data_IF_039833713071
#
_entry.id   IF_039833713071
#
_cell.length_a   1.000
_cell.length_b   1.000
_cell.length_c   1.000
_cell.angle_alpha   90.00
_cell.angle_beta   90.00
_cell.angle_gamma   90.00
#
_symmetry.space_group_name_H-M   'P 1'
#
loop_
_entity.id
_entity.type
_entity.pdbx_description
1 polymer ?
#
# COMPACT_ATOMS: atom_id res chain seq x y z
N UNK A 1 -5.45 -10.31 -3.42
CA UNK A 1 -4.23 -10.45 -4.33
C UNK A 1 -4.38 -11.48 -5.48
N UNK A 2 -5.56 -11.72 -6.84
CA UNK A 2 -5.70 -12.33 -7.69
C UNK A 2 -4.99 -13.89 -6.90
N UNK A 3 -5.27 -14.83 -5.93
CA UNK A 3 -4.55 -15.79 -5.43
C UNK A 3 -5.40 -16.92 -6.08
N UNK A 4 -7.03 -16.87 -6.34
CA UNK A 4 -7.73 -17.55 -7.05
C UNK A 4 -7.35 -17.71 -8.31
N UNK A 5 -6.74 -16.86 -9.38
CA UNK A 5 -6.21 -17.02 -10.52
C UNK A 5 -4.61 -17.97 -10.58
N UNK A 6 -3.88 -18.33 -9.74
CA UNK A 6 -3.07 -19.21 -9.18
C UNK A 6 -3.85 -20.55 -8.85
N UNK A 7 -4.87 -20.90 -8.02
CA UNK A 7 -5.26 -21.63 -8.17
C UNK A 7 -6.11 -22.32 -9.35
N UNK A 8 -6.87 -21.51 -10.12
CA UNK A 8 -7.12 -22.08 -11.93
C UNK A 8 -6.05 -22.23 -12.83
N UNK A 9 -5.15 -21.89 -12.24
CA UNK A 9 -3.46 -22.43 -13.65
C UNK A 9 -3.44 -21.22 -14.31
N UNK A 10 -3.91 -19.72 -13.53
CA UNK A 10 -4.04 -19.03 -14.89
C UNK A 10 -2.68 -18.18 -14.11
N UNK A 11 -1.30 -18.71 -14.45
CA UNK A 11 -0.21 -17.84 -14.07
C UNK A 11 -0.06 -16.51 -14.44
N UNK A 12 0.11 -16.22 -15.58
CA UNK A 12 0.12 -14.71 -16.33
C UNK A 12 -1.17 -13.67 -16.06
N UNK A 13 -2.23 -14.50 -15.72
CA UNK A 13 -3.79 -13.39 -14.92
C UNK A 13 -3.28 -13.27 -13.66
N UNK A 14 -2.65 -13.81 -12.79
CA UNK A 14 -2.00 -13.67 -11.64
C UNK A 14 -0.99 -12.45 -11.32
N UNK A 15 -0.29 -13.00 -12.08
CA UNK A 15 1.29 -12.34 -12.51
C UNK A 15 0.69 -10.75 -12.64
N UNK A 16 -0.20 -10.41 -13.62
CA UNK A 16 -0.62 -9.13 -14.24
C UNK A 16 -1.80 -8.72 -12.73
N UNK A 17 -1.74 -9.18 -12.32
CA UNK A 17 -3.15 -8.58 -11.29
C UNK A 17 -2.29 -8.15 -9.67
N UNK A 18 -1.04 -9.57 -9.51
CA UNK A 18 0.42 -8.86 -8.76
C UNK A 18 0.76 -7.96 -8.95
N UNK A 19 1.18 -7.42 -9.74
CA UNK A 19 1.78 -6.23 -10.68
C UNK A 19 1.31 -5.08 -10.44
N UNK A 20 0.06 -5.34 -11.02
CA UNK A 20 -0.87 -3.68 -10.62
C UNK A 20 -1.80 -3.71 -9.78
N UNK A 21 -1.01 -4.03 -8.29
CA UNK A 21 -2.13 -3.91 -6.94
C UNK A 21 -3.12 -4.55 -6.79
N UNK A 22 -3.58 -5.36 -7.78
CA UNK A 22 -4.94 -5.72 -7.46
C UNK A 22 -5.56 -5.55 -8.83
N UNK A 23 -5.42 -4.92 -9.77
CA UNK A 23 -5.82 -4.14 -11.09
C UNK A 23 -6.10 -2.67 -11.00
N UNK A 24 -5.10 -1.82 -10.97
CA UNK A 24 -5.12 -0.49 -10.34
C UNK A 24 -6.40 0.53 -9.97
N UNK A 25 -5.80 0.36 -8.37
CA UNK A 25 -7.08 0.76 -7.07
C UNK A 25 -7.61 -0.64 -7.10
N UNK A 26 -7.74 -1.58 -7.12
CA UNK A 26 -8.40 -2.71 -7.21
C UNK A 26 -9.58 -2.79 -7.80
N UNK A 27 -10.18 -1.94 -9.31
CA UNK A 27 -10.78 -2.30 -10.37
C UNK A 27 -10.72 -3.47 -10.59
N UNK A 28 -9.75 -4.08 -10.70
CA UNK A 28 -9.56 -5.71 -11.68
C UNK A 28 -9.87 -6.47 -10.14
N UNK A 29 -9.84 -6.52 -9.62
CA UNK A 29 -10.45 -7.69 -8.14
C UNK A 29 -11.72 -7.64 -8.03
N UNK A 30 -12.47 -6.13 -8.53
CA UNK A 30 -13.47 -6.54 -8.71
C UNK A 30 -14.34 -6.98 -10.05
N UNK A 31 -13.85 -6.58 -11.32
CA UNK A 31 -13.67 -7.39 -12.60
C UNK A 31 -13.30 -8.59 -11.97
N UNK A 32 -12.86 -9.34 -11.32
CA UNK A 32 -12.32 -10.75 -11.37
C UNK A 32 -13.38 -11.20 -10.52
N UNK A 33 -14.23 -10.67 -9.75
CA UNK A 33 -15.40 -11.20 -9.16
C UNK A 33 -16.38 -11.40 -9.68
N UNK A 34 -16.85 -10.92 -11.28
CA UNK A 34 -17.67 -10.94 -11.88
C UNK A 34 -17.53 -12.28 -13.47
N UNK A 35 -16.97 -12.53 -12.81
CA UNK A 35 -15.99 -13.04 -14.55
C UNK A 35 -15.29 -14.35 -13.73
N UNK A 36 -15.79 -14.34 -12.45
CA UNK A 36 -14.92 -16.13 -12.01
C UNK A 36 -16.03 -16.95 -12.43
N UNK A 37 -17.44 -17.06 -13.00
CA UNK A 37 -17.94 -18.12 -13.40
C UNK A 37 -17.50 -18.37 -14.88
N UNK A 38 -17.20 -17.47 -15.45
CA UNK A 38 -16.72 -17.50 -16.67
C UNK A 38 -15.54 -18.59 -17.04
N UNK A 39 -14.40 -18.05 -15.90
CA UNK A 39 -13.30 -18.92 -15.69
C UNK A 39 -13.32 -20.00 -15.03
N UNK A 40 -14.20 -20.85 -14.37
CA UNK A 40 -14.70 -21.82 -14.00
C UNK A 40 -14.71 -22.81 -15.01
N UNK A 41 -15.82 -22.26 -15.79
CA UNK A 41 -16.12 -22.83 -16.85
C UNK A 41 -15.29 -22.73 -18.45
N UNK A 42 -14.50 -22.02 -18.25
CA UNK A 42 -12.98 -22.48 -19.07
C UNK A 42 -12.57 -23.69 -18.33
N UNK A 43 -11.90 -23.88 -17.36
CA UNK A 43 -11.09 -24.41 -16.71
C UNK A 43 -11.60 -26.01 -16.50
N UNK A 44 -12.95 -26.01 -16.33
CA UNK A 44 -13.85 -27.00 -16.16
C UNK A 44 -14.16 -27.05 -17.83
N UNK A 45 -13.81 -26.93 -18.61
CA UNK A 45 -13.76 -27.05 -20.51
C UNK A 45 -15.18 -27.37 -20.35
N UNK A 46 -16.36 -26.60 -19.78
CA UNK A 46 -18.10 -26.85 -20.10
C UNK A 46 -17.72 -26.74 -21.42
N UNK A 47 -18.97 -28.20 -22.22
CA UNK A 47 -19.33 -27.83 -23.47
C UNK A 47 -19.89 -26.20 -24.15
N UNK A 48 -21.02 -25.55 -23.55
CA UNK A 48 -21.83 -24.67 -23.85
C UNK A 48 -20.55 -23.41 -23.62
N UNK A 49 -19.93 -23.36 -22.86
CA UNK A 49 -18.34 -22.18 -23.14
C UNK A 49 -17.50 -22.66 -23.78
N UNK A 50 -17.19 -23.85 -24.49
CA UNK A 50 -16.60 -24.13 -25.65
C UNK A 50 -17.28 -23.64 -26.84
N UNK A 51 -18.55 -24.51 -26.45
CA UNK A 51 -19.61 -24.32 -28.22
C UNK A 51 -19.10 -22.13 -28.49
N UNK A 52 -19.78 -21.52 -27.53
CA UNK A 52 -19.49 -20.04 -27.63
C UNK A 52 -18.41 -19.54 -27.82
N UNK A 53 -16.99 -20.10 -27.37
CA UNK A 53 -15.69 -19.89 -27.74
C UNK A 53 -15.12 -20.10 -29.82
N UNK A 54 -16.00 -21.03 -29.83
CA UNK A 54 -15.46 -21.75 -31.00
C UNK A 54 -16.72 -20.95 -31.90
N UNK A 55 -17.65 -20.91 -32.08
CA UNK A 55 -18.66 -19.80 -32.66
C UNK A 55 -18.02 -18.24 -32.61
N UNK A 56 -17.26 -17.81 -31.80
CA UNK A 56 -16.70 -16.56 -31.70
C UNK A 56 -15.38 -16.63 -32.74
N UNK A 57 -14.61 -17.38 -32.42
CA UNK A 57 -13.43 -17.73 -33.71
C UNK A 57 -14.02 -18.42 -34.84
N UNK A 58 -14.83 -18.71 -35.22
CA UNK A 58 -15.85 -18.89 -36.56
C UNK A 58 -15.59 -17.42 -37.11
N UNK A 59 -16.79 -16.30 -36.35
CA UNK A 59 -16.82 -15.18 -36.93
C UNK A 59 -15.77 -14.10 -37.32
N UNK A 60 -14.55 -14.31 -35.99
CA UNK A 60 -14.09 -12.70 -35.97
C UNK A 60 -12.27 -14.16 -36.13
N UNK A 61 -11.61 -13.90 -37.21
CA UNK A 61 -10.31 -14.43 -37.82
C UNK A 61 -9.60 -14.15 -36.36
N UNK A 62 -9.61 -12.65 -35.77
CA UNK A 62 -8.57 -12.59 -35.32
C UNK A 62 -9.30 -11.58 -33.98
N UNK A 63 -8.48 -11.75 -32.73
CA UNK A 63 -9.62 -12.08 -31.31
C UNK A 63 -9.48 -10.13 -31.26
N UNK A 64 -10.49 -9.31 -30.79
CA UNK A 64 -10.45 -8.39 -30.09
C UNK A 64 -9.98 -8.20 -29.31
N UNK A 65 -8.40 -6.94 -28.57
CA UNK A 65 -8.46 -6.85 -27.40
C UNK A 65 -9.03 -6.71 -26.69
N UNK A 66 -9.56 -5.65 -26.81
CA UNK A 66 -10.92 -4.67 -25.63
C UNK A 66 -10.08 -3.68 -25.14
N UNK A 67 -10.84 -2.67 -24.44
CA UNK A 67 -10.53 -1.30 -24.07
C UNK A 67 -9.65 -1.85 -22.69
N UNK A 68 -10.03 -2.53 -21.82
CA UNK A 68 -9.99 -2.78 -20.28
C UNK A 68 -8.40 -3.68 -20.29
N UNK A 69 -8.28 -4.37 -21.27
CA UNK A 69 -7.13 -5.54 -21.57
C UNK A 69 -6.36 -4.38 -21.64
N UNK A 70 -6.54 -3.61 -22.95
CA UNK A 70 -5.50 -2.04 -23.97
C UNK A 70 -4.93 -1.39 -22.54
N UNK A 71 -6.08 -1.26 -21.77
CA UNK A 71 -5.24 0.05 -20.48
C UNK A 71 -4.89 -1.06 -19.54
N UNK A 72 -4.91 -2.42 -19.44
CA UNK A 72 -3.89 -2.99 -18.59
C UNK A 72 -2.82 -3.66 -18.91
N UNK A 73 -2.79 -3.23 -20.35
CA UNK A 73 -1.35 -3.33 -21.33
C UNK A 73 -0.82 -2.52 -20.76
N UNK A 74 -1.14 -1.44 -21.09
CA UNK A 74 -0.31 -0.27 -20.54
C UNK A 74 0.25 0.04 -19.17
N UNK A 75 -0.91 -0.16 -18.37
CA UNK A 75 -0.80 0.01 -16.70
C UNK A 75 0.28 -0.89 -16.33
N UNK A 76 0.07 -2.37 -16.03
CA UNK A 76 1.51 -3.55 -16.02
C UNK A 76 2.56 -3.18 -16.94
N UNK A 77 2.80 -2.41 -17.80
CA UNK A 77 4.10 -2.12 -18.84
C UNK A 77 4.77 -0.99 -18.51
N UNK A 78 4.34 -0.18 -17.79
CA UNK A 78 4.25 0.96 -17.13
C UNK A 78 4.94 1.14 -16.00
N UNK A 79 4.72 0.45 -15.01
CA UNK A 79 4.95 -0.14 -13.46
C UNK A 79 6.26 -1.02 -13.55
N UNK A 80 6.68 -1.74 -14.78
CA UNK A 80 7.37 -2.56 -14.94
C UNK A 80 8.69 -1.99 -15.16
N UNK A 81 8.31 -0.60 -16.32
CA UNK A 81 9.17 0.47 -16.70
C UNK A 81 9.72 1.18 -16.00
N UNK A 82 8.95 1.51 -14.81
CA UNK A 82 9.14 2.76 -14.04
C UNK A 82 10.01 2.14 -12.66
N UNK A 83 9.29 0.93 -12.41
CA UNK A 83 10.37 -0.15 -11.38
C UNK A 83 11.49 -0.58 -11.92
N UNK A 84 11.43 -0.95 -12.87
CA UNK A 84 13.57 -1.39 -13.10
C UNK A 84 14.05 0.03 -13.13
N UNK A 85 13.66 1.39 -13.83
CA UNK A 85 14.08 2.74 -14.27
C UNK A 85 14.47 3.29 -12.27
N UNK A 86 13.90 2.84 -11.41
CA UNK A 86 14.14 2.98 -10.35
C UNK A 86 14.81 2.29 -9.22
N UNK A 87 14.84 0.99 -9.52
CA UNK A 87 15.74 0.10 -8.99
C UNK A 87 17.05 -0.39 -9.66
N UNK A 88 17.35 1.12 -10.36
CA UNK A 88 18.67 0.83 -11.11
C UNK A 88 19.45 1.58 -9.78
N UNK A 89 20.90 1.60 -9.49
CA UNK A 89 21.47 2.37 -8.82
C UNK A 89 21.85 3.61 -9.36
N UNK A 90 21.23 4.67 -9.46
CA UNK A 90 22.32 5.44 -9.96
C UNK A 90 23.47 6.43 -8.48
N UNK A 91 23.30 6.22 -7.78
CA UNK A 91 24.70 6.69 -6.76
C UNK A 91 25.85 5.78 -7.21
N UNK A 92 25.52 4.34 -7.24
CA UNK A 92 26.52 3.36 -7.52
C UNK A 92 27.16 3.36 -9.27
N UNK A 93 26.78 3.68 -9.79
CA UNK A 93 26.70 3.68 -11.16
C UNK A 93 27.57 5.05 -11.59
N UNK A 94 27.24 6.25 -10.82
CA UNK A 94 27.90 7.19 -11.06
C UNK A 94 29.65 7.06 -10.59
N UNK A 95 30.56 7.31 -11.53
CA UNK A 95 32.22 7.34 -11.17
C UNK A 95 32.56 8.59 -10.91
N UNK A 96 31.54 9.75 -10.53
CA UNK A 96 32.03 11.29 -10.22
C UNK A 96 30.96 11.78 -9.71
N UNK A 97 29.94 10.71 -9.04
CA UNK A 97 28.95 11.26 -7.74
C UNK A 97 27.75 12.06 -8.26
N UNK A 98 28.10 12.38 -9.69
CA UNK A 98 26.85 12.80 -10.67
C UNK A 98 26.02 11.95 -10.90
N UNK A 99 24.55 12.25 -11.15
CA UNK A 99 23.32 11.55 -11.30
C UNK A 99 23.41 11.39 -13.10
N UNK A 100 23.85 12.03 -13.28
CA UNK A 100 23.86 11.87 -14.92
C UNK A 100 24.69 11.79 -15.68
N UNK A 101 25.23 10.68 -15.58
CA UNK A 101 26.29 9.44 -16.59
C UNK A 101 25.45 8.50 -17.08
N UNK A 102 26.32 8.66 -18.64
CA UNK A 102 26.11 8.04 -19.68
C UNK A 102 25.73 6.28 -20.06
N UNK A 103 26.71 5.82 -18.65
CA UNK A 103 26.73 4.30 -18.21
C UNK A 103 25.28 4.47 -18.03
N UNK A 104 25.01 4.84 -16.92
CA UNK A 104 23.47 5.00 -16.59
C UNK A 104 22.34 5.20 -17.18
N UNK A 105 22.59 6.00 -18.38
CA UNK A 105 21.26 5.98 -19.61
C UNK A 105 21.39 5.30 -20.01
N UNK A 106 22.66 4.32 -20.44
CA UNK A 106 22.63 3.39 -21.61
C UNK A 106 21.70 1.99 -20.44
N UNK A 107 21.79 1.95 -19.15
CA UNK A 107 21.48 0.52 -18.66
C UNK A 107 19.89 1.04 -18.68
N UNK A 108 19.30 2.32 -18.77
CA UNK A 108 17.99 2.25 -18.64
C UNK A 108 17.66 2.05 -19.87
N UNK A 109 18.01 2.39 -20.76
CA UNK A 109 18.13 2.76 -22.50
C UNK A 109 18.13 1.00 -22.97
N UNK A 110 18.78 -0.16 -21.96
CA UNK A 110 18.51 -1.23 -22.48
C UNK A 110 17.30 -1.96 -21.58
N UNK A 111 17.24 -1.88 -20.58
CA UNK A 111 16.70 -2.51 -19.54
C UNK A 111 15.01 -2.21 -19.41
N UNK A 112 14.76 -0.57 -19.77
CA UNK A 112 13.37 -0.24 -19.47
C UNK A 112 12.57 -0.83 -20.50
N UNK A 113 12.64 -0.43 -21.75
CA UNK A 113 11.95 -0.78 -22.85
C UNK A 113 12.00 -2.14 -22.99
N UNK A 114 12.72 -3.25 -22.53
CA UNK A 114 12.76 -4.55 -22.39
C UNK A 114 11.77 -4.93 -21.67
N UNK A 115 11.83 -4.12 -20.30
CA UNK A 115 10.74 -4.66 -19.06
C UNK A 115 8.91 -4.03 -19.52
N UNK A 116 9.42 -3.05 -20.26
CA UNK A 116 7.88 -2.80 -21.25
C UNK A 116 6.92 -3.66 -21.45
N UNK A 117 8.26 -4.15 -23.17
CA UNK A 117 7.90 -5.22 -23.43
C UNK A 117 7.58 -6.73 -22.88
N UNK A 118 8.26 -6.57 -22.12
CA UNK A 118 7.53 -7.96 -21.07
C UNK A 118 6.02 -7.84 -20.60
N UNK A 119 5.86 -6.28 -20.04
CA UNK A 119 4.79 -6.21 -19.52
C UNK A 119 3.49 -6.77 -20.86
N UNK A 120 4.07 -5.70 -21.42
CA UNK A 120 2.97 -5.75 -22.65
C UNK A 120 2.39 -7.39 -23.49
N UNK A 121 3.77 -8.54 -23.15
CA UNK A 121 3.66 -9.79 -23.52
C UNK A 121 2.98 -10.45 -23.11
N UNK A 122 3.11 -10.23 -21.44
CA UNK A 122 2.23 -11.07 -20.33
C UNK A 122 0.84 -10.78 -20.32
N UNK A 123 0.67 -9.65 -20.34
CA UNK A 123 -1.35 -9.13 -20.69
C UNK A 123 -1.99 -9.63 -22.03
N UNK A 124 -0.91 -9.50 -23.03
CA UNK A 124 -1.22 -9.58 -24.29
C UNK A 124 -1.35 -11.29 -24.56
N UNK A 125 -1.11 -11.92 -23.96
CA UNK A 125 -0.80 -13.81 -23.59
C UNK A 125 -2.05 -13.70 -22.61
N UNK A 126 -2.95 -13.19 -21.96
CA UNK A 126 -3.68 -14.08 -20.94
C UNK A 126 -4.81 -14.89 -21.82
N UNK A 127 -4.84 -15.92 -21.09
CA UNK A 127 -6.48 -16.95 -21.55
C UNK A 127 -6.24 -16.85 -22.73
N UNK A 128 -7.52 -17.21 -23.92
CA UNK A 128 -7.71 -17.69 -25.21
C UNK A 128 -6.58 -16.81 -26.19
N UNK A 129 -5.73 -16.15 -26.21
CA UNK A 129 -5.08 -14.61 -26.67
C UNK A 129 -3.66 -15.47 -26.89
N UNK A 130 -2.80 -14.93 -27.97
CA UNK A 130 -1.15 -15.27 -27.89
C UNK A 130 -0.59 -14.27 -29.24
N UNK A 131 0.62 -14.24 -28.78
CA UNK A 131 1.20 -13.35 -29.54
C UNK A 131 2.93 -13.61 -29.24
N UNK A 132 3.36 -13.39 -30.09
CA UNK A 132 5.35 -13.29 -29.62
C UNK A 132 5.82 -11.87 -29.46
N UNK A 133 6.66 -12.08 -28.81
CA UNK A 133 7.36 -10.86 -27.91
C UNK A 133 7.71 -9.99 -28.79
N UNK A 134 8.50 -10.12 -30.44
CA UNK A 134 9.24 -9.58 -31.13
C UNK A 134 9.17 -8.16 -31.50
N UNK A 135 7.57 -7.91 -31.67
CA UNK A 135 6.40 -6.79 -32.45
C UNK A 135 6.78 -5.88 -31.21
N UNK A 136 6.52 -5.86 -29.58
CA UNK A 136 6.35 -5.39 -28.55
C UNK A 136 7.84 -4.72 -28.34
N UNK A 137 9.00 -5.77 -28.35
CA UNK A 137 10.20 -5.86 -28.22
C UNK A 137 10.75 -4.67 -29.21
N UNK A 138 10.42 -5.07 -30.36
CA UNK A 138 11.07 -3.80 -31.57
C UNK A 138 10.20 -2.21 -31.25
N UNK A 139 8.90 -2.60 -31.16
CA UNK A 139 8.31 -1.15 -30.83
C UNK A 139 8.62 -0.34 -29.80
N UNK A 140 9.03 -1.06 -28.64
CA UNK A 140 9.73 -0.51 -27.59
C UNK A 140 11.40 0.17 -27.83
N UNK A 141 11.89 -0.72 -28.44
CA UNK A 141 13.13 -0.26 -28.73
C UNK A 141 13.70 1.13 -29.66
N UNK A 142 12.43 1.38 -30.42
CA UNK A 142 12.89 2.91 -31.25
C UNK A 142 12.29 3.89 -30.39
N UNK A 143 11.88 3.88 -29.46
CA UNK A 143 12.20 4.58 -28.35
C UNK A 143 13.07 4.72 -27.29
N UNK A 144 14.10 3.52 -27.57
CA UNK A 144 15.31 3.50 -26.96
C UNK A 144 16.42 4.90 -26.52
N UNK A 145 16.51 5.70 -28.02
CA UNK A 145 17.55 6.58 -28.03
C UNK A 145 16.70 7.73 -27.14
N UNK A 146 15.48 8.27 -26.86
CA UNK A 146 15.41 8.84 -26.12
C UNK A 146 15.69 8.99 -24.38
N UNK A 147 16.02 8.04 -24.24
CA UNK A 147 16.50 7.73 -23.13
C UNK A 147 17.93 8.24 -22.68
N UNK A 148 18.65 8.56 -23.85
CA UNK A 148 20.26 8.43 -24.07
C UNK A 148 20.04 10.35 -24.22
N UNK A 149 19.00 10.99 -24.28
CA UNK A 149 19.07 12.44 -24.43
C UNK A 149 18.27 12.85 -22.87
N UNK A 150 18.29 12.14 -21.64
CA UNK A 150 17.52 12.63 -20.45
C UNK A 150 16.01 12.20 -20.76
N UNK A 151 15.26 11.83 -21.63
CA UNK A 151 13.73 12.02 -21.82
C UNK A 151 13.41 10.85 -21.17
N UNK A 152 12.23 10.77 -20.39
CA UNK A 152 11.47 9.73 -19.97
C UNK A 152 10.12 9.02 -20.75
N UNK A 153 10.14 8.18 -21.89
CA UNK A 153 9.35 8.27 -22.42
C UNK A 153 7.82 7.13 -22.18
N UNK A 154 8.53 6.46 -21.13
CA UNK A 154 7.78 5.31 -20.58
C UNK A 154 6.55 4.73 -21.04
N UNK A 155 5.43 5.73 -20.74
CA UNK A 155 4.05 5.70 -21.53
C UNK A 155 3.93 5.76 -22.92
N UNK A 156 4.92 6.33 -23.80
CA UNK A 156 4.77 6.59 -25.17
C UNK A 156 5.37 4.91 -25.77
N UNK A 157 6.49 4.36 -24.69
CA UNK A 157 6.91 3.16 -25.29
C UNK A 157 6.10 2.09 -25.25
N UNK A 158 5.32 1.98 -23.70
CA UNK A 158 4.05 1.16 -23.42
C UNK A 158 2.90 1.71 -24.37
N UNK A 159 2.69 2.38 -24.94
CA UNK A 159 1.77 2.75 -25.88
C UNK A 159 2.25 2.10 -27.12
N UNK A 160 3.48 2.38 -27.70
CA UNK A 160 3.96 2.18 -29.03
C UNK A 160 3.88 0.40 -29.03
N UNK A 161 4.60 -0.14 -27.59
CA UNK A 161 4.36 -1.93 -27.72
C UNK A 161 2.98 -2.04 -27.88
N UNK A 162 2.43 -1.34 -26.84
CA UNK A 162 1.01 -1.95 -27.19
C UNK A 162 0.36 -2.30 -27.93
N UNK A 163 0.54 -1.20 -29.27
CA UNK A 163 0.05 -0.72 -30.43
C UNK A 163 0.17 -2.19 -31.62
N UNK A 164 1.89 -1.87 -31.56
CA UNK A 164 2.42 -3.02 -31.93
C UNK A 164 1.96 -4.60 -31.77
N UNK A 165 1.93 -4.91 -30.66
CA UNK A 165 1.17 -6.31 -29.95
C UNK A 165 -0.12 -6.39 -30.62
N UNK A 166 -1.00 -5.58 -30.52
CA UNK A 166 -2.67 -5.42 -31.07
C UNK A 166 -2.69 -5.59 -32.20
N UNK A 167 -2.03 -4.65 -33.21
CA UNK A 167 -1.52 -4.73 -34.92
C UNK A 167 -0.94 -5.90 -35.55
N UNK A 168 0.20 -6.58 -34.92
CA UNK A 168 0.72 -7.15 -35.57
C UNK A 168 1.01 -8.79 -34.97
N UNK A 169 0.87 -9.09 -33.91
CA UNK A 169 1.01 -9.89 -32.84
C UNK A 169 0.06 -10.86 -32.65
N UNK A 170 -1.23 -10.23 -32.43
CA UNK A 170 -2.41 -10.68 -31.44
C UNK A 170 -2.73 -11.89 -32.40
N UNK A 171 -3.26 -13.39 -31.51
CA UNK A 171 -3.75 -14.38 -33.00
C UNK A 171 -4.57 -15.17 -31.16
N UNK A 172 -5.82 -15.41 -32.21
CA UNK A 172 -6.16 -16.74 -31.31
C UNK A 172 -5.23 -17.63 -30.85
N UNK A 173 -6.09 -18.48 -29.58
CA UNK A 173 -4.29 -19.55 -29.04
C UNK A 173 -5.42 -20.60 -29.22
N UNK A 174 -5.19 -21.38 -30.03
CA UNK A 174 -5.97 -22.88 -30.84
C UNK A 174 -5.34 -24.08 -30.22
N UNK A 175 -4.05 -24.08 -29.17
CA UNK A 175 -4.05 -24.84 -28.57
C UNK A 175 -4.35 -24.55 -26.91
N UNK A 176 -4.22 -25.80 -25.90
CA UNK A 176 -4.85 -25.65 -24.35
C UNK A 176 -3.21 -25.25 -24.38
N UNK A 177 -3.57 -24.21 -23.13
CA UNK A 177 -2.40 -23.52 -22.31
C UNK A 177 -1.59 -24.27 -21.72
N UNK A 178 -0.40 -24.48 -22.07
CA UNK A 178 0.99 -25.34 -21.09
C UNK A 178 0.56 -25.07 -19.46
N UNK A 179 0.89 -25.46 -18.80
CA UNK A 179 1.13 -25.24 -17.43
C UNK A 179 2.68 -24.64 -17.12
N UNK A 180 2.71 -23.60 -16.85
CA UNK A 180 3.91 -22.80 -16.78
C UNK A 180 4.13 -23.41 -15.13
N UNK A 181 4.75 -24.04 -15.41
CA UNK A 181 5.86 -24.81 -14.25
C UNK A 181 5.76 -23.30 -12.49
N UNK A 182 5.23 -23.81 -11.78
CA UNK A 182 4.90 -23.15 -10.57
C UNK A 182 6.27 -22.50 -9.86
N UNK A 183 7.21 -23.60 -10.17
CA UNK A 183 9.05 -22.41 -9.26
C UNK A 183 8.86 -21.76 -10.32
N UNK A 184 8.61 -21.57 -11.82
CA UNK A 184 9.17 -20.53 -12.65
C UNK A 184 8.30 -19.59 -11.91
N UNK A 185 6.88 -19.21 -12.01
CA UNK A 185 6.53 -18.19 -11.52
C UNK A 185 6.35 -17.97 -10.28
N UNK A 186 6.79 -18.52 -9.01
CA UNK A 186 7.52 -18.37 -7.64
C UNK A 186 8.55 -17.25 -7.99
N UNK A 187 9.75 -17.77 -9.21
CA UNK A 187 11.37 -17.19 -8.99
C UNK A 187 10.49 -15.96 -9.63
N UNK A 188 9.90 -15.67 -10.66
CA UNK A 188 9.70 -14.39 -11.68
C UNK A 188 8.85 -13.40 -10.35
N UNK A 189 7.79 -14.06 -9.48
CA UNK A 189 7.48 -13.55 -8.69
C UNK A 189 8.52 -12.89 -7.26
N UNK A 190 9.07 -13.48 -7.15
CA UNK A 190 10.30 -13.44 -6.37
C UNK A 190 11.23 -12.32 -6.88
N UNK A 191 11.71 -12.24 -8.58
CA UNK A 191 12.38 -11.15 -8.79
C UNK A 191 11.95 -9.96 -8.93
N UNK A 192 10.50 -9.77 -8.63
CA UNK A 192 9.65 -8.73 -8.84
C UNK A 192 9.87 -8.39 -7.28
N UNK A 193 9.59 -8.86 -6.15
CA UNK A 193 9.61 -8.47 -4.96
C UNK A 193 10.98 -7.91 -4.87
N UNK A 194 12.08 -8.70 -5.14
CA UNK A 194 13.39 -7.94 -5.45
C UNK A 194 13.91 -6.39 -5.91
N UNK A 195 13.03 -6.34 -7.04
CA UNK A 195 13.02 -5.10 -7.74
C UNK A 195 12.51 -3.89 -6.82
N UNK A 196 11.44 -4.18 -6.01
CA UNK A 196 10.41 -3.45 -4.87
C UNK A 196 11.45 -3.05 -3.63
N UNK A 197 12.18 -4.14 -3.66
CA UNK A 197 13.04 -4.02 -2.42
C UNK A 197 14.09 -2.99 -2.85
N UNK A 198 14.55 -3.31 -3.97
CA UNK A 198 16.37 -2.09 -4.56
C UNK A 198 15.48 -0.68 -4.80
N UNK A 199 13.84 -0.76 -5.12
CA UNK A 199 13.33 0.65 -5.33
C UNK A 199 13.50 1.54 -3.92
N UNK A 200 12.50 0.68 -2.90
CA UNK A 200 12.74 1.68 -1.62
C UNK A 200 14.13 1.49 -0.97
N UNK A 201 15.14 0.66 -1.23
CA UNK A 201 15.99 0.77 -0.81
C UNK A 201 16.92 1.81 -1.24
N UNK A 202 17.02 2.28 -2.40
CA UNK A 202 17.62 3.76 -3.00
C UNK A 202 16.73 5.11 -2.88
N UNK A 203 15.46 4.78 -3.21
CA UNK A 203 14.29 5.76 -3.76
C UNK A 203 13.75 6.56 -1.94
N UNK A 204 13.71 5.85 -1.40
CA UNK A 204 12.39 6.10 -0.05
C UNK A 204 13.31 7.06 0.57
N UNK A 205 12.47 7.96 0.98
CA UNK A 205 13.08 9.37 1.56
C UNK A 205 12.50 10.24 2.65
N UNK A 206 12.82 10.19 4.07
CA UNK A 206 11.74 10.51 4.99
C UNK A 206 12.44 11.42 5.35
N UNK A 207 11.45 13.35 5.11
CA UNK A 207 11.71 14.30 5.89
C UNK A 207 11.54 14.45 7.30
N UNK A 208 12.55 14.70 8.07
CA UNK A 208 12.98 15.07 9.54
C UNK A 208 12.57 16.06 9.84
N UNK A 209 11.94 16.57 11.09
CA UNK A 209 11.38 17.72 11.92
C UNK A 209 12.31 19.21 11.39
N UNK A 210 13.36 19.00 10.82
CA UNK A 210 14.12 20.33 10.48
C UNK A 210 14.17 19.89 9.01
N UNK A 211 13.09 19.38 8.34
CA UNK A 211 13.29 19.66 6.85
C UNK A 211 14.38 19.16 6.06
N UNK A 212 15.52 18.15 7.07
CA UNK A 212 16.14 17.52 6.06
C UNK A 212 15.63 16.41 5.35
N UNK A 213 16.15 16.09 3.92
CA UNK A 213 15.72 14.50 3.69
C UNK A 213 17.01 13.29 3.70
N UNK A 214 16.26 12.66 4.60
CA UNK A 214 17.22 11.41 5.06
C UNK A 214 16.72 10.33 4.08
N UNK A 215 17.92 9.41 3.74
CA UNK A 215 17.28 8.22 3.25
C UNK A 215 17.30 6.76 3.96
N UNK A 216 15.71 6.07 3.60
CA UNK A 216 14.95 5.39 4.89
C UNK A 216 15.81 4.40 5.28
N UNK A 217 17.02 3.95 4.64
CA UNK A 217 17.74 3.03 4.72
C UNK A 217 18.88 3.64 6.01
N UNK A 218 19.35 5.08 5.96
CA UNK A 218 20.11 5.15 6.76
C UNK A 218 19.24 5.36 8.39
N UNK A 219 18.17 6.38 8.12
CA UNK A 219 17.39 6.35 9.04
C UNK A 219 16.55 5.10 9.40
N UNK A 220 16.42 3.85 9.26
CA UNK A 220 16.06 3.00 9.91
C UNK A 220 17.93 1.95 10.08
N UNK A 221 18.93 2.01 9.84
CA UNK A 221 20.40 1.52 10.47
C UNK A 221 20.41 2.13 11.84
N UNK A 222 20.20 3.94 11.82
CA UNK A 222 20.09 4.55 12.97
C UNK A 222 18.91 4.35 13.82
N UNK A 223 17.52 4.29 13.30
CA UNK A 223 16.78 3.50 14.21
C UNK A 223 16.99 2.39 15.06
N UNK A 224 17.81 1.22 14.19
CA UNK A 224 17.66 -0.13 15.25
C UNK A 224 18.94 -0.02 15.50
N UNK A 225 19.82 1.35 15.65
CA UNK A 225 20.99 1.34 16.78
C UNK A 225 20.34 2.55 17.51
N UNK A 226 19.22 3.16 18.13
CA UNK A 226 18.80 3.69 18.99
C UNK A 226 18.75 3.38 19.98
N UNK A 227 18.61 3.85 21.33
CA UNK A 227 18.23 3.53 22.67
C UNK A 227 16.33 3.70 22.57
N UNK A 228 15.72 3.42 21.29
CA UNK A 228 14.16 3.62 21.57
C UNK A 228 13.79 2.35 20.90
N UNK A 229 14.92 1.53 20.01
CA UNK A 229 14.55 0.05 19.66
C UNK A 229 15.08 -0.69 20.63
N UNK A 230 15.83 -0.61 21.67
CA UNK A 230 15.81 -1.17 22.79
C UNK A 230 14.97 -0.98 23.92
N UNK A 231 14.37 0.34 23.84
CA UNK A 231 12.82 0.21 24.77
C UNK A 231 11.54 -0.63 24.16
N UNK A 232 11.43 -0.23 23.09
CA UNK A 232 10.77 -0.47 22.08
C UNK A 232 10.80 -3.01 22.33
N UNK A 233 12.08 -3.04 22.17
CA UNK A 233 12.10 -4.60 22.22
C UNK A 233 11.79 -4.96 23.77
N UNK A 234 12.13 -4.27 24.70
CA UNK A 234 11.75 -4.67 26.22
C UNK A 234 10.75 -4.44 26.10
N UNK A 235 9.76 -3.59 25.82
CA UNK A 235 8.16 -3.53 25.69
C UNK A 235 7.38 -4.60 25.16
N UNK A 236 8.01 -4.78 24.14
CA UNK A 236 7.24 -6.48 23.42
C UNK A 236 7.53 -7.41 24.50
N UNK A 237 8.96 -7.47 24.65
CA UNK A 237 8.64 -8.77 25.45
C UNK A 237 8.21 -8.52 27.26
N UNK A 238 8.08 -7.84 27.71
CA UNK A 238 6.89 -7.01 28.46
C UNK A 238 5.70 -7.67 28.38
N UNK A 239 5.56 -7.05 27.00
CA UNK A 239 4.14 -7.57 26.70
C UNK A 239 3.34 -8.81 26.08
N UNK A 240 4.82 -9.44 25.92
CA UNK A 240 5.10 -11.00 25.32
C UNK A 240 4.64 -11.84 26.85
N UNK A 241 5.80 -11.33 27.45
CA UNK A 241 5.32 -12.16 29.29
C UNK A 241 4.24 -12.14 30.14
N UNK A 242 3.57 -10.90 29.63
CA UNK A 242 2.20 -10.30 30.16
C UNK A 242 1.25 -11.04 29.81
N UNK A 243 1.25 -11.24 28.05
CA UNK A 243 0.20 -12.25 27.15
C UNK A 243 0.04 -13.56 27.93
N UNK A 244 1.43 -14.00 28.36
CA UNK A 244 1.74 -15.57 28.96
C UNK A 244 1.06 -16.03 30.09
N UNK A 245 1.20 -14.43 30.59
CA UNK A 245 0.91 -15.14 32.20
C UNK A 245 -0.50 -14.52 32.29
N UNK A 246 -0.93 -13.54 31.89
CA UNK A 246 -2.43 -13.08 32.15
C UNK A 246 -3.77 -13.30 31.04
N UNK A 247 -3.01 -13.95 29.73
CA UNK A 247 -3.58 -14.41 28.76
C UNK A 247 -4.19 -12.93 28.06
N UNK A 248 -4.87 -13.33 26.58
CA UNK A 248 -5.12 -12.41 25.69
C UNK A 248 -6.14 -11.08 26.17
N UNK A 249 -7.29 -11.91 27.24
CA UNK A 249 -8.23 -11.17 28.07
C UNK A 249 -7.58 -10.11 28.85
N UNK A 250 -6.53 -10.40 29.68
CA UNK A 250 -5.22 -10.18 30.98
C UNK A 250 -5.42 -8.72 30.18
N UNK A 251 -4.48 -8.71 29.04
CA UNK A 251 -4.12 -7.77 28.01
C UNK A 251 -4.92 -6.66 27.81
N UNK A 252 -6.14 -7.33 26.77
CA UNK A 252 -7.15 -6.20 26.40
C UNK A 252 -7.93 -5.79 27.64
N UNK A 253 -7.65 -5.97 29.03
CA UNK A 253 -8.09 -5.01 29.99
C UNK A 253 -7.43 -4.25 30.41
N UNK A 254 -5.74 -4.05 30.45
CA UNK A 254 -5.24 -3.18 30.41
C UNK A 254 -4.95 -2.45 29.73
N UNK A 255 -4.92 -2.69 28.31
CA UNK A 255 -4.83 -2.20 27.15
C UNK A 255 -6.27 -1.22 27.06
N UNK A 256 -7.19 -1.40 27.68
CA UNK A 256 -8.41 -0.65 27.54
C UNK A 256 -8.43 -0.07 28.79
N UNK A 257 -7.83 -0.13 29.87
CA UNK A 257 -7.34 0.78 30.96
C UNK A 257 -6.60 1.93 30.39
N UNK A 258 -5.72 1.51 30.21
CA UNK A 258 -4.47 2.27 30.05
C UNK A 258 -4.97 3.24 28.91
N UNK A 259 -6.02 2.82 27.63
CA UNK A 259 -6.32 4.02 26.77
C UNK A 259 -7.48 5.04 27.52
N UNK A 260 -8.28 4.46 28.68
CA UNK A 260 -9.10 5.27 28.98
C UNK A 260 -10.57 5.96 28.30
N UNK A 261 -10.87 4.86 27.70
CA UNK A 261 -11.44 5.20 26.87
C UNK A 261 -12.90 6.42 26.46
N UNK A 262 -13.39 6.19 27.97
CA UNK A 262 -14.26 7.43 28.83
C UNK A 262 -14.08 8.44 29.24
N UNK A 263 -12.29 8.53 29.35
CA UNK A 263 -11.41 9.56 29.66
C UNK A 263 -11.54 10.13 31.12
N UNK A 264 -12.32 9.24 32.13
CA UNK A 264 -12.51 9.63 33.38
C UNK A 264 -11.66 9.96 34.08
N UNK A 265 -10.38 8.59 34.56
CA UNK A 265 -9.00 8.81 35.11
C UNK A 265 -8.35 9.70 34.22
N UNK A 266 -8.49 10.58 33.33
CA UNK A 266 -7.70 11.41 32.98
C UNK A 266 -8.15 13.01 33.24
N UNK A 267 -9.81 13.18 33.48
CA UNK A 267 -10.39 13.79 34.06
C UNK A 267 -10.47 14.18 35.15
N UNK A 268 -10.03 13.51 35.86
CA UNK A 268 -10.22 12.81 37.54
C UNK A 268 -8.61 13.73 37.79
N UNK A 269 -7.48 13.29 37.27
CA UNK A 269 -6.49 13.55 36.80
C UNK A 269 -6.00 15.04 36.97
N UNK A 270 -6.52 15.35 36.12
CA UNK A 270 -6.60 17.43 35.72
C UNK A 270 -7.52 18.10 36.95
N UNK A 271 -7.86 17.10 37.65
CA UNK A 271 -9.03 17.86 38.63
C UNK A 271 -8.32 17.68 40.51
N UNK A 272 -7.09 16.81 39.72
CA UNK A 272 -6.02 16.37 40.77
C UNK A 272 -6.89 15.41 42.09
N UNK A 273 -8.05 14.65 41.44
CA UNK A 273 -8.85 13.69 42.27
C UNK A 273 -8.47 12.41 41.63
N UNK A 274 -8.45 11.82 43.51
CA UNK A 274 -8.46 10.09 42.77
C UNK A 274 -9.58 9.16 42.39
N UNK A 275 -9.42 8.04 41.58
CA UNK A 275 -11.01 7.17 41.10
C UNK A 275 -11.69 7.24 42.22
N UNK A 276 -11.90 7.19 43.53
CA UNK A 276 -12.68 7.11 45.08
C UNK A 276 -13.45 8.49 45.29
N UNK A 277 -12.65 9.40 44.54
CA UNK A 277 -13.46 11.08 44.84
C UNK A 277 -15.15 10.90 44.74
N UNK A 278 -15.44 11.37 45.74
CA UNK A 278 -17.16 11.87 45.82
C UNK A 278 -17.31 12.96 44.86
N UNK A 279 -18.57 13.06 43.94
CA UNK A 279 -19.36 13.82 43.42
C UNK A 279 -19.22 15.25 44.05
N UNK A 280 -19.27 15.04 45.28
CA UNK A 280 -19.23 16.42 46.26
C UNK A 280 -17.58 17.27 46.14
N UNK A 281 -16.64 16.27 45.99
CA UNK A 281 -14.81 16.32 46.13
C UNK A 281 -14.32 16.93 44.52
N UNK A 282 -15.44 16.40 43.43
CA UNK A 282 -15.54 16.69 41.94
C UNK A 282 -15.94 18.19 42.18
N UNK A 283 -16.87 18.55 42.21
CA UNK A 283 -17.83 19.93 42.08
C UNK A 283 -16.86 20.76 43.34
N UNK A 284 -16.38 20.32 44.53
CA UNK A 284 -15.83 21.19 45.30
C UNK A 284 -14.68 21.41 44.66
N UNK A 285 -13.43 21.00 44.22
CA UNK A 285 -12.30 20.74 43.82
C UNK A 285 -12.35 21.65 42.05
N UNK A 286 -13.57 21.89 41.31
CA UNK A 286 -13.71 22.37 40.38
C UNK A 286 -13.71 23.85 40.73
N UNK A 287 -14.80 24.15 41.54
CA UNK A 287 -15.34 25.43 42.24
C UNK A 287 -13.50 25.84 42.47
N UNK A 288 -12.99 25.12 43.16
CA UNK A 288 -11.89 25.95 43.67
C UNK A 288 -10.34 26.24 42.57
N UNK A 289 -10.44 25.21 41.39
CA UNK A 289 -9.23 25.49 40.17
C UNK A 289 -9.83 26.67 39.43
N UNK A 290 -11.56 26.42 39.35
CA UNK A 290 -12.12 27.32 38.29
C UNK A 290 -11.74 29.03 38.74
N UNK A 291 -11.91 29.11 40.08
CA UNK A 291 -11.50 30.54 40.49
C UNK A 291 -10.06 31.05 40.69
N UNK A 292 -9.31 29.61 40.72
CA UNK A 292 -7.79 29.96 40.90
C UNK A 292 -7.02 30.66 39.41
N UNK A 293 -7.78 29.68 38.45
CA UNK A 293 -7.49 30.09 37.08
C UNK A 293 -8.34 30.69 36.38
N UNK A 294 -9.33 31.63 37.06
CA UNK A 294 -10.22 32.70 36.60
C UNK A 294 -9.41 33.36 35.21
N UNK A 295 -9.90 33.81 34.38
CA UNK A 295 -9.15 34.73 33.20
C UNK A 295 -9.18 36.32 34.63
N UNK A 296 -10.30 36.48 34.74
CA UNK A 296 -10.39 37.98 34.95
C UNK A 296 -9.34 38.11 36.38
N UNK A 297 -8.92 37.09 37.06
CA UNK A 297 -8.08 36.88 38.12
C UNK A 297 -6.55 36.91 38.07
N UNK A 298 -6.25 36.25 37.00
CA UNK A 298 -4.96 36.34 36.15
C UNK A 298 -4.70 36.86 34.88
N UNK A 299 -5.58 38.30 34.70
CA UNK A 299 -4.76 38.94 33.62
C UNK A 299 -4.08 39.96 34.11
N UNK A 300 -2.83 40.28 34.72
CA UNK A 300 -1.93 40.69 34.57
C UNK A 300 -0.51 40.62 34.78
N UNK A 301 -0.31 39.01 35.27
CA UNK A 301 1.17 38.61 35.38
C UNK A 301 1.37 37.95 34.08
N UNK A 302 1.07 38.01 33.06
CA UNK A 302 1.69 37.54 31.29
C UNK A 302 1.53 36.07 31.07
N UNK A 303 0.98 35.21 32.12
CA UNK A 303 -0.15 34.29 32.41
C UNK A 303 -1.31 33.80 31.72
N UNK A 304 -1.78 34.88 31.27
CA UNK A 304 -3.10 34.71 30.55
C UNK A 304 -3.71 33.79 29.89
N UNK A 305 -2.59 33.54 28.72
CA UNK A 305 -2.95 32.14 27.48
C UNK A 305 -2.70 30.77 28.54
N UNK A 306 -1.83 31.07 29.58
CA UNK A 306 -2.11 29.21 30.48
C UNK A 306 -2.83 29.28 31.48
N UNK A 307 -3.42 30.45 32.09
CA UNK A 307 -4.69 30.37 32.63
C UNK A 307 -5.53 29.61 31.87
N UNK A 308 -6.00 30.48 31.11
CA UNK A 308 -7.08 30.10 30.16
C UNK A 308 -7.06 28.85 29.43
N UNK A 309 -5.87 28.34 28.99
CA UNK A 309 -5.87 26.93 28.50
C UNK A 309 -6.23 25.38 30.02
N UNK A 310 -5.52 26.06 31.13
CA UNK A 310 -5.89 25.53 32.01
C UNK A 310 -7.51 25.38 32.20
N UNK A 311 -7.90 26.89 32.50
CA UNK A 311 -9.44 26.75 32.74
C UNK A 311 -10.16 26.05 31.43
N UNK A 312 -10.25 25.83 30.65
CA UNK A 312 -10.50 25.05 29.51
C UNK A 312 -10.10 23.63 29.94
N UNK A 313 -9.50 23.28 29.92
CA UNK A 313 -9.20 21.73 30.70
C UNK A 313 -9.77 21.39 31.62
N UNK A 314 -9.81 21.83 32.77
CA UNK A 314 -10.48 22.00 34.09
C UNK A 314 -12.33 22.12 34.22
N UNK A 315 -13.09 23.31 33.10
CA UNK A 315 -13.94 22.84 32.72
C UNK A 315 -14.74 21.76 31.99
N UNK A 316 -13.52 21.30 30.62
CA UNK A 316 -13.87 20.24 30.02
C UNK A 316 -13.80 18.82 30.85
N UNK A 317 -13.21 18.30 31.95
CA UNK A 317 -13.06 17.44 32.86
C UNK A 317 -14.44 17.17 33.22
N UNK A 318 -14.61 18.74 34.13
CA UNK A 318 -15.97 18.52 35.42
C UNK A 318 -16.98 18.25 34.06
N UNK A 319 -16.64 18.75 33.05
CA UNK A 319 -18.36 18.44 32.17
C UNK A 319 -18.35 16.78 31.83
N UNK A 320 -16.99 16.28 31.51
CA UNK A 320 -17.42 15.02 30.83
C UNK A 320 -17.33 14.18 32.45
N UNK A 321 -17.08 14.24 33.25
CA UNK A 321 -17.45 13.69 34.31
C UNK A 321 -19.24 14.03 34.75
N UNK A 322 -19.32 14.81 34.64
CA UNK A 322 -20.90 15.18 34.99
C UNK A 322 -21.50 14.37 33.55
N UNK A 323 -21.33 14.60 32.76
CA UNK A 323 -21.85 14.04 31.40
C UNK A 323 -21.90 12.22 32.15
N UNK A 324 -20.66 11.83 32.14
CA UNK A 324 -20.69 10.62 32.74
C UNK A 324 -21.54 9.93 33.77
N UNK A 325 -21.83 10.54 34.74
CA UNK A 325 -22.68 10.70 35.84
C UNK A 325 -23.93 10.21 35.66
N UNK A 326 -24.77 11.72 34.46
CA UNK A 326 -25.60 11.11 34.24
C UNK A 326 -26.25 10.12 33.48
N UNK A 327 -25.41 9.76 32.27
CA UNK A 327 -25.24 8.64 31.95
C UNK A 327 -25.38 6.98 32.96
N UNK A 328 -24.56 7.43 33.55
CA UNK A 328 -24.79 5.96 34.61
C UNK A 328 -25.95 5.95 35.34
N UNK A 329 -26.43 7.39 35.42
CA UNK A 329 -28.38 7.49 36.72
C UNK A 329 -28.84 7.13 35.70
N UNK A 330 -29.05 7.50 34.52
CA UNK A 330 -30.17 7.08 33.30
C UNK A 330 -29.94 5.36 33.40
N UNK A 331 -29.10 4.71 32.58
CA UNK A 331 -28.78 3.60 32.84
C UNK A 331 -29.73 2.44 33.88
N UNK A 332 -28.90 3.25 35.23
CA UNK A 332 -29.47 2.79 36.43
C UNK A 332 -31.11 2.46 36.57
N UNK A 333 -31.88 3.02 35.60
CA UNK A 333 -33.38 3.49 36.06
C UNK A 333 -34.06 2.93 34.77
N UNK A 334 -32.89 1.94 33.67
CA UNK A 334 -34.04 0.89 32.34
C UNK A 334 -33.48 -0.33 32.88
N UNK A 335 -32.62 -0.77 33.44
CA UNK A 335 -32.31 -1.71 34.54
C UNK A 335 -33.00 -1.86 35.56
#
# INVERSE_FOLDING_TARGET
>A
FGLHQFYLGRYRHAFALCVSFGGYFGIGLIREFWLLPEYLAEVNHDPDYVARLVEKMRHKSKPSFGIVRYFASIVVADILGYLVMGAIPHEWISVDGNSDNIISRLFIAILVPAAIAIGVHTVGNIGHYCGQIRWPLMAAYITAPLYLFNINPIFITSLLATLAFTRYSLQWRRTPQKSTSKWLVALIMFAYLLLWISWFYFNCTVTDKNDEIIKCRLALRNFFNSPAWLEFRMVIRNLWDFLRTNGISGLWNEIVEAIDPQGEKNALQILGLNETSTQDDITAMYRKLARQWHPDKNRYDGDERIAQEKFMAIQEAYNLLSNMRQKRFKRKQTN
#
